data_IF_924296210832
#
_entry.id   IF_924296210832
#
_cell.length_a   1.000
_cell.length_b   1.000
_cell.length_c   1.000
_cell.angle_alpha   90.00
_cell.angle_beta   90.00
_cell.angle_gamma   90.00
#
_symmetry.space_group_name_H-M   'P 1'
#
loop_
_entity.id
_entity.type
_entity.pdbx_description
1 polymer ?
#
# COMPACT_ATOMS: atom_id res chain seq x y z
N UNK A 1 -2.62 6.15 -16.88
CA UNK A 1 -3.20 5.63 -15.67
C UNK A 1 -2.33 6.58 -14.59
N UNK A 2 -2.68 7.52 -14.08
CA UNK A 2 -2.23 8.54 -12.90
C UNK A 2 -1.03 7.31 -12.10
N UNK A 3 0.15 7.87 -11.88
CA UNK A 3 1.27 7.27 -10.97
C UNK A 3 1.13 8.25 -9.46
N UNK A 4 1.25 7.84 -8.10
CA UNK A 4 1.57 8.58 -7.48
C UNK A 4 2.61 7.61 -6.25
N UNK A 5 3.67 8.87 -5.97
CA UNK A 5 4.75 7.69 -5.09
C UNK A 5 4.12 7.90 -3.26
N UNK A 6 5.00 6.64 -2.95
CA UNK A 6 4.40 6.57 -1.36
C UNK A 6 4.44 8.00 -0.64
N UNK A 7 5.74 8.54 -1.25
CA UNK A 7 6.25 9.70 -0.13
C UNK A 7 4.82 10.84 -0.60
N UNK A 8 4.21 10.79 -1.59
CA UNK A 8 3.27 11.90 -1.97
C UNK A 8 1.91 11.49 -1.02
N UNK A 9 1.52 10.12 -0.84
CA UNK A 9 0.51 9.77 -0.45
C UNK A 9 0.39 10.08 1.31
N UNK A 10 2.14 9.58 1.72
CA UNK A 10 2.33 9.49 3.26
C UNK A 10 1.92 11.78 3.27
N UNK A 11 2.29 12.14 2.63
CA UNK A 11 2.84 13.75 2.39
C UNK A 11 0.44 14.43 2.81
N UNK A 12 -0.09 13.72 1.94
CA UNK A 12 -1.17 13.77 1.28
C UNK A 12 -2.44 13.20 2.59
N UNK A 13 -1.54 12.35 3.51
CA UNK A 13 -2.77 12.03 4.45
C UNK A 13 -2.08 12.27 6.20
N UNK A 14 -0.92 13.06 5.97
CA UNK A 14 -0.37 13.23 7.40
C UNK A 14 0.55 11.81 7.75
N UNK A 15 1.10 11.30 6.92
CA UNK A 15 1.22 9.87 7.31
C UNK A 15 3.49 9.76 6.99
N UNK A 16 3.60 8.49 7.46
CA UNK A 16 5.03 8.28 7.34
C UNK A 16 5.51 6.74 6.29
N UNK A 17 6.20 6.81 5.49
CA UNK A 17 6.78 6.20 4.96
C UNK A 17 7.60 5.35 5.84
N UNK A 18 7.47 4.25 5.64
CA UNK A 18 8.47 2.98 6.53
C UNK A 18 9.33 1.97 4.77
N UNK A 19 10.23 2.28 4.51
CA UNK A 19 10.84 1.65 3.59
C UNK A 19 11.09 2.43 2.36
N UNK A 20 10.55 2.34 1.31
CA UNK A 20 11.09 3.19 -0.78
C UNK A 20 10.05 4.57 -0.33
N UNK A 21 9.80 5.83 -0.14
CA UNK A 21 9.03 6.30 -0.26
C UNK A 21 9.02 6.92 -1.96
N UNK A 22 9.63 6.57 -2.91
CA UNK A 22 9.86 6.46 -4.21
C UNK A 22 9.24 5.53 -4.95
N UNK A 23 8.52 4.61 -4.40
CA UNK A 23 7.77 3.60 -4.79
C UNK A 23 6.57 3.83 -5.15
N UNK A 24 6.03 3.30 -6.57
CA UNK A 24 4.89 4.48 -7.03
C UNK A 24 3.94 3.04 -7.23
N UNK A 25 2.55 3.62 -7.05
CA UNK A 25 1.48 3.15 -7.40
C UNK A 25 0.62 2.90 -8.22
N UNK A 26 -0.87 2.87 -8.06
CA UNK A 26 -1.44 3.36 -9.32
C UNK A 26 -2.79 3.34 -9.01
N UNK A 27 -3.00 2.86 -7.55
CA UNK A 27 -4.12 2.44 -7.16
C UNK A 27 -3.98 1.76 -5.16
N UNK A 28 -5.13 1.57 -4.76
CA UNK A 28 -5.68 1.29 -3.38
C UNK A 28 -6.61 -0.03 -3.76
N UNK A 29 -6.27 -0.90 -2.79
CA UNK A 29 -7.39 -2.28 -3.05
C UNK A 29 -7.10 -3.21 -1.10
N UNK A 30 -8.59 -3.69 -1.32
CA UNK A 30 -7.84 -4.96 -0.73
C UNK A 30 -6.98 -5.75 -0.22
N UNK A 31 -6.97 -6.84 0.82
CA UNK A 31 -5.37 -7.18 1.22
C UNK A 31 -5.60 -8.69 0.24
N UNK A 32 -6.52 -9.02 -0.03
CA UNK A 32 -7.22 -9.91 -0.61
C UNK A 32 -6.91 -9.81 -2.25
N UNK A 33 -7.25 -8.60 -2.99
CA UNK A 33 -7.39 -8.28 -4.27
C UNK A 33 -5.84 -7.60 -4.82
N UNK A 34 -5.20 -7.02 -4.03
CA UNK A 34 -4.29 -5.81 -4.02
C UNK A 34 -3.02 -6.64 -4.95
N UNK A 35 -2.64 -6.06 -6.10
CA UNK A 35 -1.98 -6.64 -7.10
C UNK A 35 -0.48 -5.48 -6.65
N UNK A 36 0.77 -5.80 -7.36
CA UNK A 36 2.46 -5.15 -6.45
C UNK A 36 2.52 -4.12 -7.19
N UNK A 37 0.95 -3.30 -8.23
CA UNK A 37 1.45 -1.84 -8.06
C UNK A 37 0.20 -0.91 -7.40
N UNK A 38 -0.09 -1.91 -6.35
CA UNK A 38 -1.59 -0.94 -5.53
C UNK A 38 -1.39 -1.12 -4.26
N UNK A 39 -1.35 -0.46 -3.23
CA UNK A 39 -1.70 -0.40 -1.59
C UNK A 39 -2.88 -1.05 -1.41
N UNK A 40 -2.07 -1.94 -0.49
CA UNK A 40 -3.31 -2.79 0.34
C UNK A 40 -3.62 -2.38 1.69
N UNK A 41 -4.81 -2.05 1.84
CA UNK A 41 -5.18 -1.35 3.14
C UNK A 41 -5.44 -2.59 4.37
N UNK A 42 -4.48 -2.25 5.93
CA UNK A 42 -4.95 -3.49 6.69
C UNK A 42 -5.43 -2.85 8.25
N UNK A 43 -6.81 -2.63 7.93
CA UNK A 43 -7.86 -1.81 8.90
C UNK A 43 -7.51 -2.87 10.47
N UNK A 44 -6.75 -3.42 10.01
CA UNK A 44 -6.85 -4.29 11.77
C UNK A 44 -5.81 -5.71 11.67
N UNK A 45 -5.09 -5.82 12.90
CA UNK A 45 -4.16 -6.96 13.11
C UNK A 45 -4.62 -8.44 12.23
N UNK A 46 -5.89 -8.50 12.53
CA UNK A 46 -6.23 -9.99 11.97
C UNK A 46 -6.04 -10.40 10.76
N UNK A 47 -5.78 -9.12 9.85
CA UNK A 47 -5.57 -9.55 8.76
C UNK A 47 -4.00 -9.78 8.12
N UNK A 48 -3.02 -9.71 9.20
CA UNK A 48 -1.70 -9.95 9.02
C UNK A 48 -1.81 -11.42 8.52
N UNK A 49 -2.39 -12.26 8.72
CA UNK A 49 -2.43 -13.39 7.90
C UNK A 49 -2.47 -13.74 6.71
N UNK A 50 -3.26 -12.45 5.63
CA UNK A 50 -3.51 -13.05 4.22
C UNK A 50 -1.79 -11.94 3.91
N UNK A 51 -1.01 -11.34 4.65
CA UNK A 51 0.48 -11.22 4.02
C UNK A 51 1.04 -11.91 3.27
N UNK A 52 1.06 -13.08 3.46
CA UNK A 52 2.10 -14.19 2.71
C UNK A 52 1.66 -14.36 1.48
N UNK A 53 -0.04 -14.29 1.26
CA UNK A 53 -0.62 -14.40 0.22
C UNK A 53 -0.78 -13.10 -0.76
N UNK A 54 -0.29 -11.84 0.10
CA UNK A 54 -0.87 -10.51 -0.96
C UNK A 54 0.26 -10.30 -1.95
N UNK A 55 -0.45 -10.31 -3.07
CA UNK A 55 0.82 -9.27 -3.99
C UNK A 55 0.93 -7.87 -4.03
N UNK A 56 0.30 -7.39 -2.97
CA UNK A 56 1.14 -5.80 -2.68
C UNK A 56 2.05 -5.71 -2.08
N UNK A 57 2.97 -4.65 -2.39
CA UNK A 57 4.03 -4.47 -2.25
C UNK A 57 4.48 -3.22 -1.29
N UNK A 58 3.32 -2.56 -0.74
CA UNK A 58 3.12 -1.55 -0.11
C UNK A 58 1.75 -1.60 0.63
N UNK A 59 1.28 -0.77 2.01
CA UNK A 59 0.50 -1.46 3.06
C UNK A 59 0.30 0.00 3.76
N UNK A 60 -1.04 -0.02 4.15
CA UNK A 60 -1.62 1.14 5.14
C UNK A 60 -2.13 0.77 5.83
#
# INVERSE_FOLDING_TARGET
MDRISLGEIASLVGGRVIGNPGREVVGVASIEDAGEHQIAFLASKRYVRFLEECSARAFL
#
